data_IF_597427684243
#
_entry.id   IF_597427684243
#
_cell.length_a   1.000
_cell.length_b   1.000
_cell.length_c   1.000
_cell.angle_alpha   90.00
_cell.angle_beta   90.00
_cell.angle_gamma   90.00
#
_symmetry.space_group_name_H-M   'P 1'
#
loop_
_entity.id
_entity.type
_entity.pdbx_description
1 polymer ?
#
# COMPACT_ATOMS: atom_id res chain seq x y z
N UNK A 1 -2.10 -41.81 -20.09
CA UNK A 1 -2.41 -40.49 -19.67
C UNK A 1 -2.61 -40.05 -18.35
N UNK A 2 -1.51 -40.05 -18.22
CA UNK A 2 -1.91 -39.11 -16.65
C UNK A 2 -1.99 -37.57 -16.83
N UNK A 3 -3.40 -37.25 -16.83
CA UNK A 3 -3.45 -35.86 -16.61
C UNK A 3 -2.85 -35.32 -15.53
N UNK A 4 -2.21 -34.44 -15.41
CA UNK A 4 -1.77 -33.35 -14.04
C UNK A 4 -3.08 -33.07 -13.26
N UNK A 5 -2.95 -33.63 -12.01
CA UNK A 5 -3.77 -32.91 -11.24
C UNK A 5 -3.53 -31.56 -11.45
N UNK A 6 -4.06 -30.63 -11.57
CA UNK A 6 -3.49 -29.15 -12.42
C UNK A 6 -3.39 -28.13 -10.47
N UNK A 7 -2.54 -27.86 -10.28
CA UNK A 7 -2.13 -26.92 -8.87
C UNK A 7 -3.45 -26.72 -8.21
N UNK A 8 -4.67 -27.48 -7.60
CA UNK A 8 -6.04 -27.01 -6.91
C UNK A 8 -5.26 -27.26 -5.84
N UNK A 9 -5.98 -26.39 -5.25
CA UNK A 9 -5.53 -26.00 -3.76
C UNK A 9 -6.13 -24.84 -3.11
N UNK A 10 -6.01 -24.05 -1.88
CA UNK A 10 -6.24 -23.40 -1.25
C UNK A 10 -4.77 -22.26 -0.67
N UNK A 11 -5.15 -21.22 -1.18
CA UNK A 11 -3.98 -20.23 -0.17
C UNK A 11 -4.99 -19.30 0.81
N UNK A 12 -4.70 -19.41 2.16
CA UNK A 12 -4.71 -18.56 2.68
C UNK A 12 -3.95 -17.39 3.21
N UNK A 13 -4.50 -16.37 2.46
CA UNK A 13 -3.68 -14.91 2.18
C UNK A 13 -4.02 -13.86 3.55
N UNK A 14 -3.45 -13.44 4.47
CA UNK A 14 -3.34 -12.45 5.43
C UNK A 14 -3.11 -11.52 4.44
N UNK A 15 -3.82 -10.11 4.42
CA UNK A 15 -3.52 -8.98 3.13
C UNK A 15 -3.91 -7.91 4.51
N UNK A 16 -2.76 -7.20 4.44
CA UNK A 16 -2.99 -6.13 5.59
C UNK A 16 -2.14 -4.60 4.92
N UNK A 17 -1.85 -4.66 3.54
CA UNK A 17 -1.07 -3.99 2.84
C UNK A 17 -1.38 -4.16 0.91
N UNK A 18 -1.42 -3.19 0.65
CA UNK A 18 -1.38 -2.67 -0.83
C UNK A 18 -2.42 -3.79 -1.80
N UNK A 19 -3.52 -3.72 -1.14
CA UNK A 19 -4.74 -4.69 -1.52
C UNK A 19 -5.32 -4.48 -2.76
N UNK A 20 -5.11 -3.16 -3.55
CA UNK A 20 -4.71 -2.78 -4.80
C UNK A 20 -3.96 -3.65 -6.20
N UNK A 21 -2.70 -3.19 -5.64
CA UNK A 21 -1.71 -3.69 -6.26
C UNK A 21 -2.03 -5.11 -6.45
N UNK A 22 -1.85 -6.52 -5.02
CA UNK A 22 -2.23 -7.13 -5.10
C UNK A 22 -3.36 -7.59 -5.48
N UNK A 23 -4.37 -7.20 -6.03
CA UNK A 23 -5.72 -7.68 -6.43
C UNK A 23 -5.31 -8.32 -8.07
N UNK A 24 -4.71 -7.34 -8.47
CA UNK A 24 -4.03 -7.46 -9.91
C UNK A 24 -3.47 -8.56 -9.91
N UNK A 25 -2.65 -9.02 -9.14
CA UNK A 25 -1.48 -10.33 -9.16
C UNK A 25 -2.68 -11.16 -9.02
N UNK A 26 -3.94 -11.45 -8.09
CA UNK A 26 -5.03 -11.98 -8.02
C UNK A 26 -5.52 -12.25 -9.51
N UNK A 27 -6.10 -11.67 -9.94
CA UNK A 27 -6.61 -11.60 -10.95
C UNK A 27 -6.13 -12.78 -11.84
N UNK A 28 -5.30 -12.12 -12.15
CA UNK A 28 -4.23 -12.81 -13.09
C UNK A 28 -3.66 -13.93 -13.10
N UNK A 29 -3.59 -14.46 -11.52
CA UNK A 29 -3.12 -15.94 -11.52
C UNK A 29 -4.04 -16.94 -11.13
N UNK A 30 -5.38 -16.41 -10.94
CA UNK A 30 -6.97 -17.18 -10.86
C UNK A 30 -7.38 -17.49 -12.13
N UNK A 31 -7.02 -16.68 -12.92
CA UNK A 31 -6.98 -17.11 -14.94
C UNK A 31 -5.85 -18.27 -14.95
N UNK A 32 -5.13 -17.98 -14.75
CA UNK A 32 -3.80 -18.86 -15.38
C UNK A 32 -3.71 -20.61 -14.35
N UNK A 33 -4.78 -20.33 -12.90
CA UNK A 33 -4.99 -21.52 -12.38
C UNK A 33 -6.38 -21.86 -11.52
N UNK A 34 -7.56 -21.50 -12.40
CA UNK A 34 -8.56 -21.94 -11.89
C UNK A 34 -9.02 -22.61 -11.17
N UNK A 35 -8.39 -23.57 -10.64
CA UNK A 35 -8.95 -24.55 -9.50
C UNK A 35 -8.09 -24.24 -8.52
N UNK A 36 -7.62 -22.84 -8.07
CA UNK A 36 -6.60 -22.22 -6.77
C UNK A 36 -8.00 -21.64 -6.19
N UNK A 37 -8.01 -21.74 -5.25
CA UNK A 37 -9.04 -20.57 -4.15
C UNK A 37 -8.27 -20.09 -3.24
N UNK A 38 -8.65 -18.65 -2.82
CA UNK A 38 -8.02 -17.70 -1.95
C UNK A 38 -9.02 -17.63 -1.03
N UNK A 39 -8.63 -17.62 0.41
CA UNK A 39 -9.39 -17.39 1.55
C UNK A 39 -8.37 -15.90 2.08
N UNK A 40 -9.08 -14.90 2.15
CA UNK A 40 -7.94 -13.83 2.49
C UNK A 40 -8.61 -12.68 3.70
N UNK A 41 -7.78 -12.77 4.82
CA UNK A 41 -8.32 -12.41 5.52
C UNK A 41 -7.53 -10.93 6.55
N UNK A 42 -7.23 -9.85 7.30
CA UNK A 42 -6.56 -9.27 7.48
C UNK A 42 -5.75 -9.78 9.27
N UNK A 43 -6.30 -10.88 9.65
CA UNK A 43 -5.44 -11.41 10.92
C UNK A 43 -4.68 -12.55 9.89
N UNK A 44 -3.48 -12.47 10.54
CA UNK A 44 -2.66 -13.43 10.23
C UNK A 44 -2.91 -15.23 10.90
N UNK A 45 -3.67 -15.40 11.79
CA UNK A 45 -3.94 -16.55 12.54
C UNK A 45 -4.50 -17.63 11.40
N UNK A 46 -4.03 -18.60 11.08
CA UNK A 46 -4.19 -19.95 10.32
C UNK A 46 -4.10 -19.55 8.75
N UNK A 47 -3.40 -18.22 8.71
CA UNK A 47 -2.94 -17.97 6.92
C UNK A 47 -1.49 -18.85 6.75
N UNK A 48 -1.24 -18.77 5.71
CA UNK A 48 0.01 -19.30 4.91
C UNK A 48 0.89 -18.32 4.36
N UNK A 49 0.31 -17.04 3.78
CA UNK A 49 1.17 -15.84 3.56
C UNK A 49 0.79 -14.76 3.87
N UNK A 50 1.62 -13.87 4.65
CA UNK A 50 1.45 -12.60 4.84
C UNK A 50 1.76 -11.48 3.75
N UNK A 51 1.45 -10.62 3.22
CA UNK A 51 1.45 -9.35 2.28
C UNK A 51 0.85 -8.21 3.48
N UNK A 52 1.89 -7.47 3.93
CA UNK A 52 2.32 -6.60 4.56
C UNK A 52 3.51 -5.52 4.03
N UNK A 53 2.89 -3.94 5.20
CA UNK A 53 3.91 -2.67 4.69
C UNK A 53 5.15 -2.31 5.71
N UNK A 54 5.93 -2.24 5.88
CA UNK A 54 6.59 -1.23 7.13
C UNK A 54 7.18 0.07 6.59
N UNK A 55 7.61 1.12 7.12
CA UNK A 55 7.84 2.57 7.34
C UNK A 55 9.61 2.36 7.17
N UNK A 56 10.34 1.47 7.56
CA UNK A 56 11.67 1.18 6.95
C UNK A 56 12.03 -0.37 7.04
N UNK A 57 12.61 -0.54 5.69
CA UNK A 57 13.23 -1.45 5.46
C UNK A 57 14.11 -2.35 6.34
N UNK A 58 14.42 -2.08 7.56
CA UNK A 58 15.07 -2.60 8.36
C UNK A 58 14.06 -2.95 9.20
N UNK A 59 12.78 -2.91 9.27
CA UNK A 59 12.04 -3.40 10.02
C UNK A 59 11.33 -4.54 9.27
N UNK A 60 11.87 -5.04 8.00
CA UNK A 60 11.08 -6.32 7.29
C UNK A 60 12.01 -7.48 7.74
N UNK A 61 10.88 -8.33 8.36
CA UNK A 61 11.12 -9.96 9.53
C UNK A 61 11.94 -10.23 8.23
N UNK A 62 13.31 -11.26 9.50
CA UNK A 62 13.96 -12.22 8.30
C UNK A 62 13.87 -12.72 7.69
N UNK A 63 12.95 -13.05 7.65
CA UNK A 63 11.83 -14.62 6.60
C UNK A 63 11.14 -13.95 5.89
N UNK A 64 10.91 -12.74 5.47
CA UNK A 64 9.98 -11.96 4.66
C UNK A 64 10.78 -11.76 3.49
N UNK A 65 10.32 -11.19 2.09
CA UNK A 65 10.80 -11.09 0.78
C UNK A 65 10.38 -9.56 0.43
N UNK A 66 11.34 -8.82 0.34
CA UNK A 66 10.33 -7.49 -0.26
C UNK A 66 10.01 -7.42 -1.70
N UNK A 67 9.14 -6.87 -1.96
CA UNK A 67 7.90 -6.54 -3.12
C UNK A 67 8.53 -5.51 -3.52
N UNK A 68 8.61 -4.10 -2.75
CA UNK A 68 8.38 -2.81 -3.28
C UNK A 68 8.99 -1.83 -2.15
N UNK A 69 9.73 -0.89 -2.48
CA UNK A 69 9.74 0.30 -1.45
C UNK A 69 9.45 1.39 -2.73
N UNK A 70 8.38 2.15 -2.23
CA UNK A 70 7.83 2.97 -2.42
C UNK A 70 7.64 4.70 -2.09
N UNK A 71 7.58 5.95 -2.29
CA UNK A 71 7.46 6.91 -1.43
C UNK A 71 6.47 7.36 -1.26
N UNK A 72 6.42 8.28 0.09
CA UNK A 72 5.06 8.80 0.72
C UNK A 72 4.81 10.23 0.12
N UNK A 73 4.03 10.52 -0.95
CA UNK A 73 3.88 11.96 -1.55
C UNK A 73 2.21 12.45 -0.05
N UNK A 74 2.51 13.45 -0.81
CA UNK A 74 0.93 14.42 -0.21
C UNK A 74 0.21 14.22 -1.32
N UNK A 75 -0.84 13.89 -1.12
CA UNK A 75 -1.96 14.06 -2.26
C UNK A 75 -2.87 15.44 -1.75
N UNK A 76 -2.89 16.04 -2.95
CA UNK A 76 -4.06 17.36 -2.99
C UNK A 76 -5.00 17.32 -4.47
N UNK A 77 -6.13 18.25 -4.19
CA UNK A 77 -7.25 18.20 -4.96
C UNK A 77 -6.30 18.83 -6.18
N UNK A 78 -6.49 18.83 -7.62
CA UNK A 78 -5.58 19.31 -8.39
C UNK A 78 -6.08 21.22 -8.76
N UNK A 79 -7.20 21.05 -7.98
CA UNK A 79 -7.64 22.61 -7.66
C UNK A 79 -6.50 23.20 -6.35
N UNK A 80 -6.02 22.60 -6.27
CA UNK A 80 -4.85 22.98 -4.72
C UNK A 80 -3.64 23.90 -4.98
N UNK A 81 -3.33 25.09 -4.75
CA UNK A 81 -2.27 26.36 -4.88
C UNK A 81 -1.05 25.35 -5.40
N UNK A 82 -0.90 24.19 -4.50
CA UNK A 82 0.48 23.40 -5.03
C UNK A 82 -0.02 22.45 -5.72
N UNK A 83 -0.88 22.09 -6.03
CA UNK A 83 -0.62 20.88 -7.18
C UNK A 83 0.24 20.84 -8.04
N UNK A 84 0.46 22.22 -9.13
CA UNK A 84 1.59 21.97 -10.21
C UNK A 84 2.99 22.27 -9.73
N UNK A 85 3.23 22.65 -8.28
CA UNK A 85 4.71 22.72 -7.88
C UNK A 85 5.41 21.21 -7.70
N UNK A 86 4.80 20.15 -8.06
CA UNK A 86 5.57 18.92 -7.63
C UNK A 86 6.49 18.53 -6.62
N UNK A 87 6.69 19.35 -6.07
CA UNK A 87 7.59 19.10 -4.73
C UNK A 87 6.99 20.21 -3.71
N UNK A 88 7.10 20.20 -2.36
CA UNK A 88 6.76 20.92 -1.52
C UNK A 88 7.44 20.65 -0.26
N UNK A 89 7.80 21.67 0.80
CA UNK A 89 8.10 21.38 1.77
C UNK A 89 7.11 21.11 3.28
N UNK A 90 7.46 20.93 4.56
CA UNK A 90 6.62 20.33 5.55
C UNK A 90 5.96 22.38 6.12
N UNK A 91 6.88 23.18 5.63
CA UNK A 91 6.54 24.61 6.20
C UNK A 91 5.72 24.86 5.03
N UNK A 92 5.12 24.85 4.25
CA UNK A 92 4.32 24.77 3.15
C UNK A 92 2.98 24.05 3.12
N UNK A 93 3.18 23.17 4.19
CA UNK A 93 2.07 22.34 4.08
C UNK A 93 1.51 21.86 5.91
N UNK A 94 1.97 22.69 6.78
CA UNK A 94 2.02 22.45 8.05
C UNK A 94 0.50 23.27 8.85
N UNK A 95 -0.04 24.23 7.69
CA UNK A 95 -1.33 24.92 8.16
C UNK A 95 -2.46 24.05 7.43
N UNK A 96 -2.20 23.51 6.25
CA UNK A 96 -2.86 22.13 5.35
C UNK A 96 -4.04 22.03 6.38
N UNK A 97 -5.35 21.28 6.32
CA UNK A 97 -6.56 20.46 6.61
C UNK A 97 -6.13 19.07 6.48
N UNK A 98 -5.60 18.43 7.45
CA UNK A 98 -5.09 16.81 7.31
C UNK A 98 -6.34 15.83 7.45
N UNK A 99 -6.21 15.07 6.40
CA UNK A 99 -7.70 14.16 6.58
C UNK A 99 -7.14 12.86 6.84
N UNK A 100 -7.08 12.24 8.26
CA UNK A 100 -6.57 11.24 8.87
C UNK A 100 -7.18 9.41 8.11
N UNK A 101 -6.24 8.36 8.10
CA UNK A 101 -6.74 7.21 7.69
C UNK A 101 -6.86 6.45 9.31
N UNK A 102 -7.84 6.87 9.89
CA UNK A 102 -8.51 5.96 11.06
C UNK A 102 -8.33 3.84 10.83
N UNK A 103 -7.67 3.65 12.21
CA UNK A 103 -7.33 2.48 12.04
C UNK A 103 -6.24 1.23 11.55
N UNK A 104 -5.32 2.81 10.86
CA UNK A 104 -4.45 2.00 9.93
C UNK A 104 -2.89 2.45 10.47
N UNK A 105 -2.43 1.82 11.70
CA UNK A 105 -1.22 1.62 12.32
C UNK A 105 0.10 2.31 11.45
N UNK A 106 0.29 1.71 10.07
CA UNK A 106 1.23 2.35 8.56
C UNK A 106 0.90 3.97 8.59
N UNK A 107 -0.26 4.02 8.45
CA UNK A 107 -0.49 5.57 7.71
C UNK A 107 -0.42 6.01 8.99
N UNK A 108 -0.92 5.78 10.51
CA UNK A 108 -0.42 7.07 11.57
C UNK A 108 0.83 6.84 11.93
N UNK A 109 1.93 5.54 12.02
CA UNK A 109 3.27 6.17 11.74
C UNK A 109 4.19 6.92 11.31
N UNK A 110 3.27 6.51 9.63
CA UNK A 110 4.45 7.66 8.97
C UNK A 110 3.89 9.33 9.22
N UNK A 111 2.44 9.39 9.24
CA UNK A 111 2.19 10.53 9.54
C UNK A 111 2.89 11.42 10.75
N UNK A 112 2.93 10.47 11.53
CA UNK A 112 3.79 10.87 13.16
C UNK A 112 5.19 11.28 13.03
N UNK A 113 5.74 10.31 12.39
CA UNK A 113 7.21 10.41 11.80
C UNK A 113 7.47 11.60 10.96
N UNK A 114 6.69 12.10 10.04
CA UNK A 114 6.96 13.20 9.62
C UNK A 114 6.85 14.08 9.59
N UNK A 115 5.73 14.55 11.05
CA UNK A 115 5.11 15.71 11.77
C UNK A 115 6.00 15.63 13.14
N UNK A 116 7.00 14.68 13.39
CA UNK A 116 8.04 14.57 14.70
C UNK A 116 9.09 15.89 15.15
N UNK A 117 9.25 16.35 14.04
CA UNK A 117 10.29 17.23 14.67
C UNK A 117 9.79 18.71 14.25
N UNK A 118 8.70 18.51 13.86
CA UNK A 118 7.85 20.14 13.16
C UNK A 118 7.24 20.53 14.95
N UNK A 119 7.73 21.92 15.27
CA UNK A 119 7.18 22.47 16.47
C UNK A 119 5.30 22.79 16.86
N UNK A 120 4.64 22.73 15.15
CA UNK A 120 3.91 23.27 15.11
C UNK A 120 3.07 21.34 15.09
N UNK A 121 1.99 20.97 15.46
CA UNK A 121 1.05 20.24 15.01
C UNK A 121 -0.07 20.18 13.82
N UNK A 122 0.19 18.99 13.12
CA UNK A 122 -0.74 19.52 11.89
C UNK A 122 -2.23 19.48 12.07
N UNK A 123 -3.39 20.13 11.17
CA UNK A 123 -4.54 20.16 11.47
C UNK A 123 -5.42 18.57 11.30
N UNK A 124 -5.70 17.84 11.79
CA UNK A 124 -6.87 17.00 11.65
C UNK A 124 -8.05 17.52 11.69
N UNK A 125 -8.38 17.68 9.60
CA UNK A 125 -9.93 18.05 10.08
C UNK A 125 -10.93 17.19 9.98
N UNK A 126 -10.38 15.87 9.42
CA UNK A 126 -11.10 14.60 8.94
C UNK A 126 -10.74 13.28 9.12
N UNK A 127 -11.05 12.28 9.72
CA UNK A 127 -10.65 11.08 10.24
C UNK A 127 -11.72 10.12 9.34
N UNK A 128 -11.16 9.41 8.67
CA UNK A 128 -12.33 8.07 8.05
C UNK A 128 -11.22 6.94 8.11
N UNK A 129 -12.08 5.69 8.03
CA UNK A 129 -11.78 4.41 8.22
C UNK A 129 -11.37 3.73 6.40
N UNK A 130 -11.80 4.49 5.74
CA UNK A 130 -12.22 3.88 3.90
C UNK A 130 -11.16 4.77 3.21
N UNK A 131 -10.10 4.47 2.53
CA UNK A 131 -9.26 5.31 1.67
C UNK A 131 -10.06 5.42 -0.21
N UNK A 132 -10.94 4.78 0.10
CA UNK A 132 -12.03 5.31 -1.34
C UNK A 132 -12.18 6.69 -0.64
N UNK A 133 -13.32 6.70 0.46
CA UNK A 133 -13.65 7.94 1.06
C UNK A 133 -12.33 9.35 1.34
N UNK A 134 -11.57 8.74 2.24
CA UNK A 134 -10.23 9.44 1.81
C UNK A 134 -9.78 10.30 0.29
N UNK A 135 -9.77 9.57 -0.60
CA UNK A 135 -9.31 10.12 -2.00
C UNK A 135 -10.55 11.07 -2.26
N UNK A 136 -11.86 10.41 -2.07
CA UNK A 136 -12.78 11.42 -3.02
C UNK A 136 -12.81 12.78 -2.26
N UNK A 137 -12.79 12.28 -0.57
CA UNK A 137 -12.59 13.98 0.35
C UNK A 137 -11.31 14.75 -0.24
N UNK A 138 -10.25 14.43 -0.47
CA UNK A 138 -8.39 15.07 -1.06
C UNK A 138 -9.69 15.81 -2.54
N UNK A 139 -10.03 14.99 -3.57
CA UNK A 139 -10.53 15.33 -4.68
C UNK A 139 -11.72 16.55 -4.97
N UNK A 140 -12.23 16.55 -3.64
CA UNK A 140 -13.39 17.53 -3.46
C UNK A 140 -12.68 18.86 -2.77
N UNK A 141 -11.55 18.64 -2.70
CA UNK A 141 -10.28 19.96 -2.01
C UNK A 141 -10.70 20.05 -0.39
N UNK A 142 -11.54 19.40 0.16
CA UNK A 142 -11.28 19.05 1.21
C UNK A 142 -10.61 19.42 2.32
N UNK A 143 -9.71 18.70 2.17
CA UNK A 143 -7.74 18.59 3.02
C UNK A 143 -7.08 17.79 2.11
N UNK A 144 -5.79 17.58 2.67
CA UNK A 144 -4.70 16.56 1.85
C UNK A 144 -4.34 15.69 2.83
N UNK A 145 -3.86 14.34 2.32
CA UNK A 145 -3.18 13.49 2.92
C UNK A 145 -1.79 13.16 2.73
N UNK A 146 -1.42 12.37 2.98
CA UNK A 146 0.30 11.52 2.97
C UNK A 146 -0.24 9.86 2.05
N UNK A 147 -0.24 9.50 0.91
CA UNK A 147 -0.57 8.34 0.20
C UNK A 147 1.13 7.78 -0.51
N UNK A 148 0.75 6.83 -0.57
CA UNK A 148 1.74 5.68 -1.09
C UNK A 148 2.10 5.56 -3.00
N UNK A 149 2.50 6.40 -3.30
CA UNK A 149 2.81 6.66 -4.49
C UNK A 149 2.18 5.96 -5.71
N UNK A 150 3.25 4.67 -5.55
CA UNK A 150 2.75 3.80 -6.56
C UNK A 150 1.76 2.96 -6.16
N UNK A 151 1.16 2.89 -4.89
CA UNK A 151 0.03 2.04 -4.87
C UNK A 151 -1.40 2.94 -5.00
N UNK A 152 -1.23 4.25 -5.11
CA UNK A 152 -1.87 5.40 -5.05
C UNK A 152 -2.08 5.43 -6.77
N UNK A 153 -0.89 5.57 -7.60
CA UNK A 153 -1.21 5.78 -9.09
C UNK A 153 -1.93 4.89 -9.75
N UNK A 154 -1.59 3.02 -9.22
CA UNK A 154 -2.25 2.16 -9.84
C UNK A 154 -3.96 2.09 -9.31
N UNK A 155 -4.49 3.09 -8.32
CA UNK A 155 -5.95 2.50 -8.05
C UNK A 155 -6.75 3.04 -8.65
N UNK A 156 -7.92 2.98 -8.54
CA UNK A 156 -8.95 3.60 -9.63
C UNK A 156 -9.69 4.93 -8.87
N UNK A 157 -8.58 5.52 -8.38
CA UNK A 157 -9.26 6.53 -7.36
C UNK A 157 -9.38 7.61 -8.41
N UNK A 158 -10.07 9.11 -7.91
CA UNK A 158 -10.17 10.33 -8.43
C UNK A 158 -9.47 10.96 -9.27
N UNK A 159 -9.50 11.17 -10.19
CA UNK A 159 -8.97 11.95 -11.73
C UNK A 159 -7.90 12.86 -11.22
N UNK A 160 -8.85 13.71 -10.06
CA UNK A 160 -8.85 15.36 -9.76
C UNK A 160 -7.42 15.08 -8.90
N UNK A 161 -6.36 14.68 -8.49
CA UNK A 161 -5.44 14.64 -7.51
C UNK A 161 -4.24 14.29 -8.11
N UNK A 162 -3.48 15.96 -7.54
CA UNK A 162 -1.98 15.42 -7.67
C UNK A 162 -1.34 15.10 -6.67
N UNK A 163 -0.30 14.27 -6.81
CA UNK A 163 0.87 13.95 -5.74
C UNK A 163 1.68 14.76 -5.93
N UNK A 164 2.72 15.36 -4.34
CA UNK A 164 3.72 15.74 -4.62
C UNK A 164 5.04 15.55 -3.22
N UNK A 165 5.97 15.62 -4.23
CA UNK A 165 7.37 14.95 -3.33
C UNK A 165 6.93 15.84 -1.78
N UNK A 166 7.91 15.50 -0.72
CA UNK A 166 8.42 16.08 0.16
C UNK A 166 9.69 16.13 0.38
N UNK A 167 9.89 17.38 -0.13
CA UNK A 167 11.93 17.41 -0.36
C UNK A 167 12.54 17.53 1.19
N UNK A 168 11.96 18.03 1.76
CA UNK A 168 12.87 18.24 3.69
C UNK A 168 12.59 17.10 4.38
N UNK A 169 11.44 15.80 3.88
CA UNK A 169 11.15 14.99 5.17
C UNK A 169 10.98 14.15 3.97
N UNK A 170 11.71 13.49 3.16
CA UNK A 170 11.01 12.45 2.14
C UNK A 170 11.12 10.96 3.08
N UNK A 171 9.85 10.17 2.77
CA UNK A 171 9.32 9.07 3.62
C UNK A 171 8.95 7.90 2.47
N UNK A 172 9.08 6.70 3.08
CA UNK A 172 9.18 5.22 2.28
C UNK A 172 8.58 4.40 2.84
N UNK A 173 7.78 3.70 1.93
CA UNK A 173 7.32 2.23 2.90
C UNK A 173 7.94 1.54 2.05
N UNK A 174 7.88 0.00 2.75
CA UNK A 174 8.61 -1.22 1.91
C UNK A 174 7.41 -2.45 2.25
N UNK A 175 7.05 -2.52 0.99
CA UNK A 175 6.03 -3.68 0.99
C UNK A 175 6.58 -5.31 0.58
N UNK A 176 6.13 -5.71 1.55
CA UNK A 176 6.82 -7.33 1.46
C UNK A 176 5.63 -8.47 2.12
N UNK A 177 6.35 -9.78 1.70
CA UNK A 177 5.30 -10.81 1.69
C UNK A 177 6.39 -11.59 3.00
N UNK A 178 5.32 -12.40 3.45
CA UNK A 178 6.09 -13.32 4.87
C UNK A 178 5.45 -14.72 4.64
N UNK A 179 5.66 -15.79 4.28
CA UNK A 179 5.63 -17.15 4.86
C UNK A 179 5.35 -17.50 6.17
N UNK A 180 3.42 -18.05 6.39
CA UNK A 180 4.07 -17.78 7.92
C UNK A 180 4.22 -19.33 8.33
N UNK A 181 3.95 -20.61 7.47
CA UNK A 181 3.33 -21.59 7.60
C UNK A 181 5.12 -22.19 7.76
N UNK A 182 5.65 -23.28 8.33
CA UNK A 182 6.33 -24.18 7.98
C UNK A 182 6.66 -24.83 6.80
N UNK A 183 5.73 -25.09 5.95
CA UNK A 183 5.46 -25.67 4.91
C UNK A 183 4.79 -25.05 3.78
N UNK A 184 5.15 -24.61 2.62
CA UNK A 184 4.65 -24.13 1.50
C UNK A 184 4.51 -25.09 0.51
N UNK A 185 2.96 -24.98 -0.10
CA UNK A 185 2.61 -25.36 -1.19
C UNK A 185 3.39 -25.22 -2.61
N UNK A 186 3.58 -26.26 -3.54
CA UNK A 186 3.88 -25.57 -4.93
C UNK A 186 3.22 -24.65 -5.33
N UNK A 187 1.74 -24.79 -5.08
CA UNK A 187 0.60 -23.32 -5.42
C UNK A 187 1.05 -22.26 -5.10
N UNK A 188 1.66 -22.39 -3.63
CA UNK A 188 1.83 -21.02 -3.36
C UNK A 188 3.28 -20.30 -3.39
N UNK A 189 4.16 -21.12 -4.00
CA UNK A 189 5.59 -21.03 -4.27
C UNK A 189 5.04 -19.78 -5.64
N UNK A 190 4.14 -20.54 -6.42
CA UNK A 190 3.85 -20.11 -7.84
C UNK A 190 3.34 -18.78 -7.56
N UNK A 191 2.46 -18.36 -6.77
CA UNK A 191 2.07 -17.10 -6.40
C UNK A 191 3.11 -16.24 -5.69
N UNK A 192 3.57 -16.80 -4.88
CA UNK A 192 4.94 -16.16 -4.43
C UNK A 192 5.82 -15.05 -5.67
N UNK A 193 6.29 -16.34 -6.88
CA UNK A 193 6.54 -15.91 -7.51
C UNK A 193 6.14 -14.82 -8.49
N UNK A 194 4.70 -15.23 -8.80
CA UNK A 194 4.00 -13.77 -9.74
C UNK A 194 3.73 -12.64 -8.81
N UNK A 195 4.24 -12.72 -7.57
CA UNK A 195 4.09 -11.27 -6.66
C UNK A 195 5.46 -10.56 -6.79
N UNK A 196 6.61 -11.35 -7.03
CA UNK A 196 7.93 -10.65 -7.32
C UNK A 196 7.76 -10.00 -9.01
N UNK A 197 7.47 -10.95 -9.62
CA UNK A 197 7.82 -10.51 -11.25
C UNK A 197 6.34 -9.56 -11.35
N UNK A 198 5.35 -9.13 -10.62
CA UNK A 198 4.02 -8.57 -11.01
C UNK A 198 5.32 -6.80 -10.58
N UNK A 199 5.58 -6.55 -9.08
CA UNK A 199 6.48 -5.73 -8.32
C UNK A 199 7.48 -5.46 -9.05
N UNK A 200 8.38 -6.18 -9.77
CA UNK A 200 9.26 -5.96 -10.64
C UNK A 200 8.92 -4.83 -11.55
N UNK A 201 7.81 -5.28 -12.00
CA UNK A 201 7.73 -4.43 -13.41
C UNK A 201 6.63 -3.10 -13.11
N UNK A 202 6.37 -3.31 -11.78
CA UNK A 202 6.06 -1.75 -11.15
C UNK A 202 7.51 -0.44 -11.02
N UNK A 203 8.34 -1.23 -10.62
CA UNK A 203 9.56 -0.14 -10.48
C UNK A 203 10.51 -0.16 -11.85
N UNK A 204 9.74 0.05 -13.13
CA UNK A 204 10.16 0.71 -14.25
C UNK A 204 9.37 0.98 -15.23
#
# INVERSE_FOLDING_TARGET
>A
VSESLGDAGEIRLCLRSSAVLVSNVLKDFIHEHPHVSFSISSEPKGCDLLIDSVSSAYDIPDNAHLLMTEEICLAVASSHPLAHTGHVSLEQIIDEKFIDLADSPSYTGVFNSIFSKCKKKPQIAYSCNDYILQGKLISLGLGVSFVASVTWTNSSLPENISLLHIDDCPHFRSIYYQPLGSFRSKTQRIFEHQLDEYFKNLNH
#
